data_IF_797875250605
#
_entry.id   IF_797875250605
#
_cell.length_a   1.000
_cell.length_b   1.000
_cell.length_c   1.000
_cell.angle_alpha   90.00
_cell.angle_beta   90.00
_cell.angle_gamma   90.00
#
_symmetry.space_group_name_H-M   'P 1'
#
loop_
_entity.id
_entity.type
_entity.pdbx_description
1 polymer ?
#
# COMPACT_ATOMS: atom_id res chain seq x y z
N UNK A 1 25.20 -0.44 -7.42
CA UNK A 1 25.93 -0.39 -8.37
C UNK A 1 24.36 -0.03 -9.51
N UNK A 2 24.81 1.14 -9.88
CA UNK A 2 23.48 1.74 -10.65
C UNK A 2 23.68 1.67 -12.37
N UNK A 3 22.42 0.58 -12.59
CA UNK A 3 22.29 -0.21 -13.71
C UNK A 3 22.99 0.52 -15.13
N UNK A 4 22.96 1.83 -15.06
CA UNK A 4 23.49 2.97 -15.94
C UNK A 4 25.22 2.44 -16.02
N UNK A 5 25.46 2.64 -15.11
CA UNK A 5 27.25 2.67 -14.59
C UNK A 5 27.75 1.27 -14.97
N UNK A 6 27.08 0.36 -14.84
CA UNK A 6 26.92 -1.07 -15.43
C UNK A 6 27.71 -0.86 -16.76
N UNK A 7 26.48 -1.12 -17.45
CA UNK A 7 26.73 -1.09 -19.42
C UNK A 7 27.35 0.31 -19.28
N UNK A 8 27.87 1.86 -18.91
CA UNK A 8 29.02 2.84 -19.09
C UNK A 8 30.40 1.70 -18.99
N UNK A 9 30.46 1.22 -18.43
CA UNK A 9 32.00 0.18 -17.94
C UNK A 9 31.91 -0.87 -18.66
N UNK A 10 30.58 -1.46 -19.07
CA UNK A 10 31.16 -2.45 -20.29
C UNK A 10 31.12 -1.84 -21.39
N UNK A 11 30.52 -0.77 -22.06
CA UNK A 11 31.18 -0.41 -23.35
C UNK A 11 32.45 0.75 -23.92
N UNK A 12 33.24 1.20 -22.04
CA UNK A 12 34.19 1.75 -22.44
C UNK A 12 35.07 0.42 -22.11
N UNK A 13 34.89 -0.53 -21.35
CA UNK A 13 35.82 -1.45 -22.01
C UNK A 13 36.16 -2.54 -22.90
N UNK A 14 34.81 -2.71 -23.63
CA UNK A 14 34.78 -3.21 -25.29
C UNK A 14 35.37 -2.45 -26.15
N UNK A 15 35.53 -0.82 -26.32
CA UNK A 15 36.01 0.08 -27.23
C UNK A 15 37.67 -0.16 -26.65
N UNK A 16 37.84 -0.07 -25.36
CA UNK A 16 39.71 -0.23 -25.07
C UNK A 16 39.87 -1.87 -25.53
N UNK A 17 38.89 -2.74 -25.84
CA UNK A 17 39.64 -4.54 -26.07
C UNK A 17 39.59 -3.85 -27.88
N UNK A 18 38.22 -3.66 -28.45
CA UNK A 18 38.29 -3.78 -29.57
C UNK A 18 39.50 -2.65 -30.45
N UNK A 19 40.22 -1.35 -29.85
CA UNK A 19 41.41 -0.55 -30.03
C UNK A 19 42.96 -1.77 -30.16
N UNK A 20 42.78 -2.11 -28.60
CA UNK A 20 44.18 -3.36 -28.53
C UNK A 20 44.23 -4.43 -29.64
N UNK A 21 43.32 -5.16 -30.13
CA UNK A 21 42.91 -5.88 -30.75
C UNK A 21 42.85 -5.58 -32.23
N UNK A 22 42.85 -4.67 -32.47
CA UNK A 22 42.83 -4.00 -33.96
C UNK A 22 44.01 -3.42 -34.53
N UNK A 23 44.86 -3.43 -33.24
CA UNK A 23 46.23 -2.36 -33.24
C UNK A 23 46.86 -3.65 -33.56
N UNK A 24 46.74 -4.70 -32.79
CA UNK A 24 47.67 -6.24 -32.54
C UNK A 24 47.32 -6.68 -34.34
N UNK A 25 46.24 -6.78 -34.78
CA UNK A 25 45.85 -7.13 -36.06
C UNK A 25 46.21 -6.26 -37.50
N UNK A 26 46.22 -4.94 -36.97
CA UNK A 26 46.16 -3.56 -38.21
C UNK A 26 47.11 -3.03 -37.69
N UNK A 27 48.45 -3.21 -38.27
CA UNK A 27 49.63 -2.06 -37.26
C UNK A 27 49.16 -0.79 -37.70
N UNK A 28 49.06 -0.63 -39.18
CA UNK A 28 48.82 0.54 -39.79
C UNK A 28 47.42 1.50 -39.27
N UNK A 29 46.84 0.74 -38.45
CA UNK A 29 45.72 1.80 -37.52
C UNK A 29 45.84 1.95 -35.99
N UNK A 30 47.22 1.29 -35.58
CA UNK A 30 47.55 1.07 -34.69
C UNK A 30 47.95 2.76 -33.83
N UNK A 31 48.44 3.61 -34.78
CA UNK A 31 49.35 4.94 -33.73
C UNK A 31 47.23 5.64 -33.73
N UNK A 32 46.68 5.81 -35.03
CA UNK A 32 45.66 5.96 -34.86
C UNK A 32 44.13 5.58 -34.33
N UNK A 33 44.12 4.82 -33.14
CA UNK A 33 43.46 3.97 -32.11
C UNK A 33 44.60 4.06 -30.85
N UNK A 34 45.51 4.65 -30.75
CA UNK A 34 46.38 4.88 -29.53
C UNK A 34 45.48 5.86 -28.96
N UNK A 35 45.34 5.09 -27.78
CA UNK A 35 44.46 6.53 -26.96
C UNK A 35 45.75 7.55 -26.18
N UNK A 36 46.87 7.84 -26.83
CA UNK A 36 47.59 9.16 -26.38
C UNK A 36 47.07 10.21 -26.26
N UNK A 37 45.58 10.52 -26.98
CA UNK A 37 45.42 11.81 -27.47
C UNK A 37 44.55 11.73 -25.75
N UNK A 38 44.25 12.87 -24.77
CA UNK A 38 43.43 12.53 -23.57
C UNK A 38 41.60 13.24 -24.50
N UNK A 39 41.89 13.64 -25.56
CA UNK A 39 40.90 14.24 -26.46
C UNK A 39 40.21 13.46 -26.48
N UNK A 40 40.79 12.50 -27.32
CA UNK A 40 40.01 10.84 -27.71
C UNK A 40 39.67 10.40 -27.02
N UNK A 41 40.15 10.15 -26.18
CA UNK A 41 39.95 9.57 -24.87
C UNK A 41 38.30 9.98 -24.24
N UNK A 42 38.49 11.13 -24.17
CA UNK A 42 36.93 11.69 -23.37
C UNK A 42 36.00 11.56 -24.56
N UNK A 43 36.33 11.71 -25.87
CA UNK A 43 35.55 11.39 -27.06
C UNK A 43 34.63 10.15 -26.98
N UNK A 44 35.33 8.85 -26.50
CA UNK A 44 35.42 7.55 -26.75
C UNK A 44 34.34 7.70 -25.24
N UNK A 45 34.78 7.99 -24.04
CA UNK A 45 33.94 7.80 -23.11
C UNK A 45 32.77 8.16 -23.11
N UNK A 46 32.52 9.34 -24.07
CA UNK A 46 30.79 9.86 -24.34
C UNK A 46 30.31 9.47 -25.48
N UNK A 47 30.83 8.49 -26.11
CA UNK A 47 30.40 7.55 -26.83
C UNK A 47 30.02 6.26 -26.44
N UNK A 48 30.76 6.11 -25.53
CA UNK A 48 30.24 4.72 -24.51
C UNK A 48 29.44 4.75 -23.59
N UNK A 49 29.25 6.23 -22.86
CA UNK A 49 28.09 6.60 -22.46
C UNK A 49 26.48 6.44 -23.49
N UNK A 50 26.27 6.95 -24.74
CA UNK A 50 25.69 7.26 -25.35
C UNK A 50 25.11 5.83 -25.50
N UNK A 51 26.05 5.03 -26.27
CA UNK A 51 26.67 3.46 -26.66
C UNK A 51 25.33 2.44 -25.38
N UNK A 52 26.14 2.70 -24.29
CA UNK A 52 25.71 2.48 -22.81
C UNK A 52 24.33 2.07 -22.39
N UNK A 53 23.82 3.83 -22.47
CA UNK A 53 22.06 4.25 -22.84
C UNK A 53 20.59 3.48 -23.56
N UNK A 54 21.96 3.80 -24.86
CA UNK A 54 21.08 3.09 -26.07
C UNK A 54 20.65 1.41 -25.98
N UNK A 55 21.99 0.42 -25.15
CA UNK A 55 22.07 -0.36 -25.23
C UNK A 55 21.07 -1.04 -23.71
N UNK A 56 21.01 -0.45 -22.56
CA UNK A 56 20.29 -0.33 -21.62
C UNK A 56 18.57 -0.47 -21.96
N UNK A 57 18.41 0.82 -23.17
CA UNK A 57 16.89 0.54 -23.63
C UNK A 57 16.59 -0.09 -24.54
N UNK A 58 17.54 -0.79 -25.64
CA UNK A 58 17.43 -2.00 -25.68
C UNK A 58 16.85 -3.68 -25.21
N UNK A 59 17.67 -3.69 -24.08
CA UNK A 59 17.73 -4.74 -23.02
C UNK A 59 16.48 -4.80 -22.15
N UNK A 60 15.38 -3.39 -22.14
CA UNK A 60 14.39 -2.58 -20.95
C UNK A 60 12.83 -3.23 -21.16
N UNK A 61 13.13 -4.82 -21.83
CA UNK A 61 12.52 -5.18 -21.91
C UNK A 61 10.54 -4.93 -23.15
N UNK A 62 10.39 -3.71 -23.38
CA UNK A 62 9.83 -3.14 -24.01
C UNK A 62 8.90 -2.52 -22.72
N UNK A 63 8.80 -1.84 -22.10
CA UNK A 63 7.98 -1.08 -21.38
C UNK A 63 7.22 -0.04 -21.90
N UNK A 64 7.12 0.61 -23.05
CA UNK A 64 6.61 1.06 -23.62
C UNK A 64 4.97 0.33 -24.00
N UNK A 65 5.40 -1.11 -23.97
CA UNK A 65 3.89 -1.78 -24.11
C UNK A 65 3.37 -2.54 -23.04
N UNK A 66 4.36 -2.88 -22.26
CA UNK A 66 3.67 -3.72 -20.82
C UNK A 66 3.30 -2.69 -19.68
N UNK A 67 4.10 -1.78 -19.31
CA UNK A 67 3.71 -0.60 -18.72
C UNK A 67 1.56 -0.29 -18.68
N UNK A 68 1.50 0.47 -20.60
CA UNK A 68 0.05 0.44 -20.01
C UNK A 68 -0.85 -0.48 -19.96
N UNK A 69 -0.54 -1.63 -20.12
CA UNK A 69 -0.95 -2.66 -20.01
C UNK A 69 -1.33 -3.45 -18.60
N UNK A 70 -0.02 -3.14 -17.66
CA UNK A 70 -0.20 -3.24 -16.50
C UNK A 70 -1.04 -2.28 -15.79
N UNK A 71 -0.86 -1.14 -16.19
CA UNK A 71 -1.61 -0.05 -15.57
C UNK A 71 -2.96 -0.01 -15.90
N UNK A 72 -3.47 -0.75 -17.27
CA UNK A 72 -4.93 -1.02 -17.51
C UNK A 72 -5.43 -2.13 -16.24
N UNK A 73 -4.69 -2.85 -15.94
CA UNK A 73 -5.06 -4.39 -15.16
C UNK A 73 -4.85 -3.55 -13.64
N UNK A 74 -4.24 -2.22 -13.05
CA UNK A 74 -3.84 -1.52 -11.53
C UNK A 74 -3.14 -2.33 -10.63
N UNK A 75 -2.04 -2.58 -12.04
CA UNK A 75 -1.36 -3.96 -10.51
C UNK A 75 -0.44 -2.75 -10.29
N UNK A 76 -0.34 -3.42 -8.82
CA UNK A 76 0.44 -2.66 -7.56
C UNK A 76 2.17 -2.40 -7.71
N UNK A 77 2.46 -3.62 -8.95
CA UNK A 77 4.01 -3.59 -9.05
C UNK A 77 4.27 -2.07 -9.79
N UNK A 78 3.18 -1.67 -10.57
CA UNK A 78 3.75 -0.27 -11.32
C UNK A 78 3.40 0.51 -10.37
N UNK A 79 2.40 0.02 -9.33
CA UNK A 79 2.17 1.64 -8.31
C UNK A 79 3.04 1.71 -7.27
N UNK A 80 3.64 0.57 -7.11
CA UNK A 80 4.78 0.65 -5.75
C UNK A 80 3.67 0.03 -4.52
N UNK A 81 4.34 0.37 -3.27
CA UNK A 81 4.08 -0.12 -2.22
C UNK A 81 4.54 1.19 -1.46
N UNK A 82 3.89 2.07 -0.46
CA UNK A 82 3.93 2.87 0.21
C UNK A 82 4.16 1.99 1.40
N UNK A 83 4.90 2.90 2.46
CA UNK A 83 5.36 2.54 3.53
C UNK A 83 3.54 2.42 4.81
N UNK A 84 4.04 1.75 5.92
CA UNK A 84 2.99 0.81 6.59
C UNK A 84 3.59 1.05 8.06
N UNK A 85 2.00 1.07 9.06
CA UNK A 85 2.76 1.17 9.95
C UNK A 85 1.44 0.58 10.83
N UNK A 86 1.38 0.47 12.27
CA UNK A 86 -0.11 0.00 12.77
C UNK A 86 0.30 0.99 14.16
N UNK A 87 -1.20 2.02 14.27
CA UNK A 87 -1.09 3.12 15.23
C UNK A 87 -2.09 2.72 16.31
N UNK A 88 -1.62 3.39 17.49
CA UNK A 88 -3.00 2.77 18.51
C UNK A 88 -3.30 4.02 18.94
N UNK A 89 -5.09 4.11 19.27
CA UNK A 89 -5.29 5.23 19.99
C UNK A 89 -5.54 4.93 21.01
N UNK A 90 -4.89 5.60 21.86
CA UNK A 90 -5.02 5.71 23.86
C UNK A 90 -5.32 6.74 24.76
N UNK A 91 -6.41 7.22 25.11
CA UNK A 91 -6.62 8.23 25.82
C UNK A 91 -6.58 7.77 27.38
N UNK A 92 -6.04 6.04 28.00
CA UNK A 92 -5.74 5.88 28.91
C UNK A 92 -7.19 5.49 29.65
N UNK A 93 -7.07 6.12 31.14
CA UNK A 93 -8.30 6.24 31.86
C UNK A 93 -9.25 7.08 31.46
N UNK A 94 -8.86 8.09 30.41
CA UNK A 94 -9.92 9.46 30.49
C UNK A 94 -10.59 9.41 29.15
N UNK A 95 -10.12 8.45 28.52
CA UNK A 95 -11.55 7.93 27.24
C UNK A 95 -12.91 6.70 27.79
N UNK A 96 -14.05 7.74 28.28
CA UNK A 96 -15.18 7.21 29.04
C UNK A 96 -16.44 7.25 27.77
N UNK A 97 -16.17 7.44 26.59
CA UNK A 97 -17.11 7.31 25.32
C UNK A 97 -16.54 6.09 24.40
N UNK A 98 -17.63 6.06 23.62
CA UNK A 98 -17.63 5.49 22.36
C UNK A 98 -17.88 6.15 20.87
N UNK A 99 -16.94 5.89 20.36
CA UNK A 99 -16.44 6.52 18.97
C UNK A 99 -16.07 6.15 17.81
N UNK A 100 -16.05 6.12 16.35
CA UNK A 100 -15.60 5.36 15.32
C UNK A 100 -14.83 6.41 14.40
N UNK A 101 -13.68 6.35 14.66
CA UNK A 101 -12.28 7.03 13.47
C UNK A 101 -12.71 6.21 12.17
N UNK A 102 -13.28 7.58 11.08
CA UNK A 102 -13.44 7.08 9.38
C UNK A 102 -12.18 6.67 8.83
N UNK A 103 -12.10 5.64 7.93
CA UNK A 103 -11.27 5.14 7.05
C UNK A 103 -10.28 6.88 6.71
N UNK A 104 -9.19 7.02 6.54
CA UNK A 104 -8.70 7.96 6.44
C UNK A 104 -7.92 9.37 6.76
N UNK A 105 -8.52 8.89 7.90
CA UNK A 105 -8.15 9.70 9.36
C UNK A 105 -6.88 10.28 9.52
N UNK A 106 -6.28 11.49 9.31
CA UNK A 106 -4.41 11.52 8.91
C UNK A 106 -4.17 11.46 10.58
N UNK A 107 -2.76 11.19 10.54
CA UNK A 107 -1.92 10.83 11.76
C UNK A 107 -0.73 11.54 10.92
N UNK A 108 0.25 12.21 11.90
CA UNK A 108 1.33 12.72 11.38
C UNK A 108 2.68 12.31 11.83
N UNK A 109 3.79 12.38 11.78
CA UNK A 109 4.93 12.50 12.32
C UNK A 109 5.53 13.59 12.95
N UNK A 110 6.69 13.82 13.73
CA UNK A 110 6.80 14.93 14.29
C UNK A 110 7.09 15.71 13.36
N UNK A 111 8.10 15.50 12.24
CA UNK A 111 8.37 16.34 11.42
C UNK A 111 7.21 16.19 10.51
N UNK A 112 5.99 15.98 10.53
CA UNK A 112 4.80 16.66 9.67
C UNK A 112 4.78 15.61 8.42
N UNK A 113 5.15 14.34 8.24
CA UNK A 113 4.81 13.43 7.29
C UNK A 113 3.30 12.95 7.68
N UNK A 114 2.98 13.11 6.43
CA UNK A 114 1.17 12.75 6.78
C UNK A 114 1.31 10.92 6.65
N UNK A 115 0.47 10.23 7.21
CA UNK A 115 0.22 9.00 7.22
C UNK A 115 -1.85 9.27 7.14
N UNK A 116 -2.22 8.05 6.92
CA UNK A 116 -3.14 7.61 6.54
C UNK A 116 -3.97 6.62 7.01
N UNK A 117 -5.23 6.62 7.89
CA UNK A 117 -5.94 4.98 8.34
C UNK A 117 -6.17 4.56 7.05
N UNK A 118 -5.96 2.85 7.16
CA UNK A 118 -6.60 2.37 6.13
C UNK A 118 -7.81 1.71 5.88
N UNK A 119 -8.10 1.44 7.32
CA UNK A 119 -9.51 1.45 7.39
C UNK A 119 -10.24 2.17 8.57
N UNK A 120 -11.27 2.05 9.28
CA UNK A 120 -12.16 2.31 10.20
C UNK A 120 -11.95 1.80 11.80
N UNK A 121 -11.30 2.59 12.80
CA UNK A 121 -11.09 2.49 13.82
C UNK A 121 -12.39 2.53 14.84
N UNK A 122 -13.00 1.34 15.82
CA UNK A 122 -14.13 1.70 16.53
C UNK A 122 -12.92 1.87 18.07
N UNK A 123 -12.88 2.94 18.92
CA UNK A 123 -13.00 3.24 20.44
C UNK A 123 -14.02 2.97 20.83
N UNK A 124 -13.86 2.05 21.69
CA UNK A 124 -14.74 1.30 23.22
C UNK A 124 -13.80 2.44 24.53
N UNK A 125 -14.75 2.60 25.17
CA UNK A 125 -14.35 2.78 26.93
C UNK A 125 -14.37 1.31 27.34
N UNK A 126 -13.05 0.92 26.68
CA UNK A 126 -12.41 -0.43 27.37
C UNK A 126 -11.10 -0.32 27.64
N UNK A 127 -10.56 -0.45 28.47
CA UNK A 127 -8.85 -1.37 28.80
C UNK A 127 -8.49 -2.57 29.01
N UNK A 128 -7.62 -3.33 28.18
CA UNK A 128 -7.52 -4.33 28.29
C UNK A 128 -6.29 -4.55 29.57
N UNK A 129 -6.63 -5.32 30.88
CA UNK A 129 -5.96 -5.02 32.14
C UNK A 129 -5.19 -5.91 32.64
N UNK A 130 -5.46 -7.37 32.01
CA UNK A 130 -4.75 -8.19 32.07
C UNK A 130 -4.98 -9.28 31.29
N UNK A 131 -3.63 -9.90 31.26
CA UNK A 131 -3.59 -11.53 29.80
C UNK A 131 -2.77 -12.42 31.15
N UNK A 132 -3.55 -13.44 30.94
CA UNK A 132 -3.57 -14.19 31.96
C UNK A 132 -3.27 -16.23 31.09
N UNK A 133 -2.36 -16.68 30.83
CA UNK A 133 -1.75 -17.88 30.78
C UNK A 133 -1.86 -19.02 31.67
N UNK A 134 -2.58 -19.85 31.21
CA UNK A 134 -2.61 -21.15 32.09
C UNK A 134 -2.92 -22.51 30.96
N UNK A 135 -1.64 -23.43 31.69
CA UNK A 135 -1.24 -24.74 30.59
C UNK A 135 -2.49 -25.64 31.21
N UNK A 136 -3.22 -26.74 31.21
CA UNK A 136 -3.55 -27.71 31.62
C UNK A 136 -3.23 -28.32 30.56
N UNK A 137 -3.01 -29.93 31.45
CA UNK A 137 -2.36 -30.99 30.39
C UNK A 137 -2.37 -30.95 28.90
N UNK A 138 -3.31 -31.14 28.23
CA UNK A 138 -3.75 -30.82 27.01
C UNK A 138 -4.33 -29.56 26.10
N UNK A 139 -4.89 -28.67 27.04
CA UNK A 139 -5.32 -27.22 26.41
C UNK A 139 -4.27 -25.69 27.26
N UNK A 140 -4.55 -25.27 26.54
CA UNK A 140 -4.32 -23.72 26.60
C UNK A 140 -5.07 -23.02 26.89
N UNK A 141 -5.51 -22.25 27.89
CA UNK A 141 -6.36 -20.84 28.33
C UNK A 141 -5.81 -20.01 28.83
N UNK A 142 -6.34 -18.94 27.88
CA UNK A 142 -5.55 -17.23 27.58
C UNK A 142 -6.86 -16.50 28.32
N UNK A 143 -6.77 -16.03 29.35
CA UNK A 143 -8.17 -15.79 29.64
C UNK A 143 -7.28 -13.82 29.79
N UNK A 144 -8.10 -12.84 28.76
CA UNK A 144 -8.04 -11.52 28.84
C UNK A 144 -9.07 -10.77 29.47
N UNK A 145 -8.62 -10.00 30.51
CA UNK A 145 -9.45 -9.25 31.36
C UNK A 145 -9.71 -7.75 31.19
N UNK A 146 -11.09 -7.33 30.69
CA UNK A 146 -11.01 -6.24 30.33
C UNK A 146 -12.17 -5.36 31.69
N UNK A 147 -11.34 -4.14 31.77
CA UNK A 147 -11.87 -2.88 32.35
C UNK A 147 -13.11 -2.06 31.82
N UNK A 148 -14.39 -1.59 31.74
CA UNK A 148 -15.11 -0.88 31.36
C UNK A 148 -14.85 0.38 32.06
N UNK A 149 -15.11 1.54 31.40
CA UNK A 149 -14.58 3.36 31.57
C UNK A 149 -15.73 3.91 31.28
N UNK A 150 -16.56 3.37 31.22
CA UNK A 150 -17.69 4.26 30.62
C UNK A 150 -18.52 4.59 31.35
N UNK A 151 -19.18 6.01 30.88
CA UNK A 151 -20.06 6.30 32.29
C UNK A 151 -21.63 5.62 32.10
N UNK A 152 -22.19 5.05 31.33
CA UNK A 152 -22.87 4.19 31.73
C UNK A 152 -23.39 2.87 32.37
N UNK A 153 -24.05 2.57 33.25
CA UNK A 153 -24.34 1.29 34.05
C UNK A 153 -24.55 0.20 33.59
N UNK A 154 -24.03 -0.20 31.59
CA UNK A 154 -24.16 -1.27 31.45
C UNK A 154 -23.40 -0.77 29.93
N UNK A 155 -22.88 -2.04 29.43
CA UNK A 155 -21.99 -1.95 27.84
C UNK A 155 -22.45 -2.98 27.06
N UNK A 156 -22.48 -2.71 25.74
CA UNK A 156 -23.60 -3.37 24.65
C UNK A 156 -22.52 -3.99 24.02
N UNK A 157 -22.89 -4.92 24.25
CA UNK A 157 -22.03 -6.58 23.62
C UNK A 157 -21.81 -6.46 22.06
N UNK A 158 -20.64 -5.56 21.44
CA UNK A 158 -19.98 -5.69 20.33
C UNK A 158 -19.04 -6.61 20.15
N UNK A 159 -18.78 -6.66 18.57
CA UNK A 159 -17.42 -7.41 18.12
C UNK A 159 -16.13 -5.93 18.82
N UNK A 160 -14.98 -6.71 18.89
CA UNK A 160 -13.94 -6.13 19.34
C UNK A 160 -12.97 -6.45 18.52
N UNK A 161 -11.90 -5.50 18.30
CA UNK A 161 -10.79 -5.34 16.86
C UNK A 161 -9.74 -5.18 18.38
N UNK A 162 -9.05 -6.67 17.72
CA UNK A 162 -7.75 -6.56 18.76
C UNK A 162 -6.46 -6.83 17.76
N UNK A 163 -5.36 -5.86 18.12
CA UNK A 163 -3.97 -6.09 17.37
C UNK A 163 -2.76 -7.24 17.96
N UNK A 164 -2.85 -8.23 17.38
CA UNK A 164 -2.43 -9.31 18.24
C UNK A 164 -1.13 -8.57 18.65
N UNK A 165 0.56 -8.24 18.09
CA UNK A 165 1.18 -7.92 18.99
C UNK A 165 2.20 -6.95 17.87
N UNK A 166 3.13 -5.84 18.09
CA UNK A 166 4.34 -5.07 17.62
C UNK A 166 5.25 -6.19 17.14
N UNK A 167 5.21 -7.55 18.34
CA UNK A 167 6.84 -8.41 18.09
C UNK A 167 6.03 -9.93 17.12
N UNK A 168 6.25 -9.68 15.71
CA UNK A 168 6.21 -10.46 14.77
C UNK A 168 6.12 -11.96 14.93
N UNK A 169 6.82 -12.45 15.76
CA UNK A 169 7.13 -14.01 16.05
C UNK A 169 5.92 -13.99 17.23
N UNK A 170 5.68 -13.41 18.24
CA UNK A 170 4.18 -13.51 18.99
C UNK A 170 3.33 -13.50 18.46
N UNK A 171 2.72 -12.07 16.99
CA UNK A 171 1.79 -12.49 16.45
C UNK A 171 1.75 -13.17 15.35
N UNK A 172 2.30 -14.04 14.94
CA UNK A 172 2.41 -15.31 14.16
C UNK A 172 2.04 -16.70 14.78
N UNK A 173 2.50 -16.49 16.03
CA UNK A 173 2.40 -17.86 16.91
C UNK A 173 0.88 -18.00 17.52
N UNK A 174 0.71 -16.65 17.87
CA UNK A 174 -1.02 -16.06 18.12
C UNK A 174 -1.66 -16.56 16.97
N UNK A 175 -1.47 -15.58 16.17
CA UNK A 175 -2.47 -16.01 14.85
C UNK A 175 -2.06 -17.59 14.10
N UNK A 176 -1.61 -18.65 14.42
CA UNK A 176 -1.41 -19.95 13.73
C UNK A 176 -2.40 -20.62 14.98
N UNK A 177 -1.99 -20.31 16.45
CA UNK A 177 -3.13 -20.54 17.63
C UNK A 177 -4.85 -20.32 17.38
N UNK A 178 -5.07 -19.70 17.33
CA UNK A 178 -6.17 -18.82 16.87
C UNK A 178 -7.19 -19.44 15.30
N UNK A 179 -5.94 -19.44 14.70
CA UNK A 179 -6.58 -20.07 13.38
C UNK A 179 -7.10 -21.54 13.20
N UNK A 180 -5.57 -22.34 13.88
CA UNK A 180 -5.57 -24.07 13.69
C UNK A 180 -5.75 -24.64 14.89
N UNK A 181 -5.76 -24.34 16.23
CA UNK A 181 -5.86 -24.62 17.29
C UNK A 181 -6.73 -24.13 18.22
N UNK A 182 -7.45 -23.12 17.70
CA UNK A 182 -8.73 -22.49 18.78
C UNK A 182 -9.93 -23.35 18.91
N UNK A 183 -10.01 -23.43 20.22
CA UNK A 183 -11.33 -24.56 20.28
C UNK A 183 -12.99 -23.97 20.56
N UNK A 184 -13.05 -23.11 21.35
CA UNK A 184 -13.97 -22.30 21.54
C UNK A 184 -13.65 -20.93 22.74
N UNK A 185 -14.29 -19.77 22.87
CA UNK A 185 -13.80 -18.89 24.05
C UNK A 185 -15.17 -18.63 25.07
N UNK A 186 -15.25 -18.21 26.46
CA UNK A 186 -16.21 -18.16 27.44
C UNK A 186 -16.14 -16.87 27.58
N UNK A 187 -17.40 -15.60 27.69
CA UNK A 187 -17.62 -15.36 27.82
C UNK A 187 -17.81 -14.95 29.65
N UNK A 188 -16.73 -14.37 30.61
CA UNK A 188 -16.70 -14.63 32.25
C UNK A 188 -17.24 -13.29 32.71
N UNK A 189 -18.27 -13.36 33.69
CA UNK A 189 -18.95 -10.94 34.06
C UNK A 189 -19.80 -11.71 34.87
N UNK A 190 -19.83 -11.21 36.24
CA UNK A 190 -20.44 -11.52 37.54
C UNK A 190 -21.15 -13.04 38.13
N UNK A 191 -19.70 -13.25 37.81
CA UNK A 191 -19.83 -15.12 37.77
C UNK A 191 -20.74 -15.86 36.79
N UNK A 192 -21.12 -15.59 36.11
CA UNK A 192 -21.97 -15.88 34.68
C UNK A 192 -20.85 -16.34 34.14
N UNK A 193 -21.29 -17.09 33.24
CA UNK A 193 -20.28 -17.87 31.76
C UNK A 193 -21.47 -17.70 31.05
N UNK A 194 -21.00 -17.27 29.90
CA UNK A 194 -21.77 -17.72 28.33
C UNK A 194 -20.67 -18.35 27.68
N UNK A 195 -21.58 -19.53 27.20
CA UNK A 195 -20.05 -20.00 26.24
C UNK A 195 -20.69 -19.11 25.18
N UNK A 196 -19.11 -19.18 24.56
CA UNK A 196 -19.05 -18.32 22.63
C UNK A 196 -19.01 -19.68 21.90
N UNK A 197 -19.93 -19.74 21.72
CA UNK A 197 -20.05 -20.64 20.12
C UNK A 197 -18.79 -20.24 19.10
N UNK A 198 -18.15 -21.74 18.47
CA UNK A 198 -16.65 -21.00 17.89
C UNK A 198 -17.18 -19.65 17.07
N UNK A 199 -16.60 -19.15 17.79
CA UNK A 199 -16.74 -17.59 17.71
C UNK A 199 -16.20 -17.40 16.07
N UNK A 200 -16.82 -16.37 15.50
CA UNK A 200 -16.08 -16.53 14.27
C UNK A 200 -14.66 -15.50 14.39
N UNK A 201 -13.58 -16.07 14.95
CA UNK A 201 -12.64 -15.44 14.77
C UNK A 201 -12.16 -15.76 13.27
N UNK A 202 -12.84 -14.43 12.67
CA UNK A 202 -12.33 -14.36 11.23
C UNK A 202 -11.23 -13.67 11.30
N UNK A 203 -10.13 -14.36 11.13
CA UNK A 203 -9.00 -12.82 10.54
C UNK A 203 -9.33 -12.34 9.66
N UNK A 204 -9.25 -11.04 9.40
CA UNK A 204 -9.46 -10.46 7.77
C UNK A 204 -9.21 -11.11 7.17
N UNK A 205 -10.13 -11.39 5.78
CA UNK A 205 -10.13 -12.27 4.46
C UNK A 205 -10.34 -11.82 3.43
N UNK A 206 -9.96 -11.94 2.25
CA UNK A 206 -10.05 -11.16 0.72
C UNK A 206 -9.90 -9.82 0.54
N UNK A 207 -10.74 -8.97 0.66
CA UNK A 207 -10.51 -7.48 0.13
C UNK A 207 -10.47 -6.69 1.47
N UNK A 208 -11.26 -7.28 2.31
CA UNK A 208 -11.24 -6.51 4.37
C UNK A 208 -9.96 -6.76 4.78
N UNK A 209 -8.28 -7.30 3.80
CA UNK A 209 -7.58 -7.68 4.29
C UNK A 209 -6.76 -6.26 3.81
N UNK A 210 -6.80 -5.55 2.70
CA UNK A 210 -6.54 -4.96 1.80
C UNK A 210 -6.09 -3.34 2.74
N UNK A 211 -4.70 -2.77 2.97
CA UNK A 211 -4.22 -1.40 3.50
C UNK A 211 -4.18 -0.71 2.26
N UNK A 212 -3.59 -1.03 1.41
CA UNK A 212 -3.34 -0.09 0.32
C UNK A 212 -4.41 0.92 -0.52
N UNK A 213 -5.32 0.28 -0.68
CA UNK A 213 -6.34 0.46 -1.43
C UNK A 213 -7.66 -0.34 -1.51
N UNK A 214 -8.71 0.41 -1.22
CA UNK A 214 -10.20 -0.73 -1.89
C UNK A 214 -10.20 -0.96 -3.14
N UNK A 215 -10.32 -1.92 -3.15
CA UNK A 215 -10.74 -2.33 -5.00
C UNK A 215 -11.84 -1.09 -5.33
N UNK A 216 -11.63 0.06 -6.22
CA UNK A 216 -12.76 0.55 -6.98
C UNK A 216 -13.94 -0.48 -7.57
N UNK A 217 -15.06 -0.78 -7.31
CA UNK A 217 -16.19 -1.56 -7.19
C UNK A 217 -15.98 -2.27 -8.42
N UNK A 218 -15.28 -2.28 -9.53
CA UNK A 218 -14.74 -2.86 -11.10
C UNK A 218 -14.01 -3.78 -9.93
N UNK A 219 -14.13 -4.99 -9.58
CA UNK A 219 -12.94 -5.71 -8.90
C UNK A 219 -13.08 -6.64 -9.60
N UNK A 220 -11.64 -6.73 -10.01
CA UNK A 220 -10.74 -8.20 -10.30
C UNK A 220 -9.32 -8.58 -10.04
N UNK A 221 -8.42 -7.23 -9.27
CA UNK A 221 -7.04 -7.33 -9.23
C UNK A 221 -6.82 -7.27 -7.48
N UNK A 222 -7.56 -7.43 -7.03
CA UNK A 222 -7.50 -7.77 -5.44
C UNK A 222 -6.85 -8.48 -5.14
N UNK A 223 -6.72 -9.95 -6.08
CA UNK A 223 -5.81 -10.76 -5.44
C UNK A 223 -4.48 -10.95 -5.46
N UNK A 224 -3.82 -10.17 -6.44
CA UNK A 224 -2.43 -10.08 -7.19
C UNK A 224 -2.06 -8.94 -6.13
N UNK A 225 -2.95 -7.98 -5.43
CA UNK A 225 -2.55 -7.02 -4.47
C UNK A 225 -2.80 -7.94 -3.04
N UNK A 226 -3.05 -8.64 -3.11
CA UNK A 226 -3.35 -8.89 -1.37
C UNK A 226 -2.49 -9.80 -1.28
N UNK A 227 -1.75 -11.06 -2.65
CA UNK A 227 -0.06 -11.81 -2.32
C UNK A 227 0.81 -10.57 -1.89
N UNK A 228 1.09 -9.42 -2.78
CA UNK A 228 2.13 -8.14 -2.42
C UNK A 228 1.92 -7.88 -1.15
N UNK A 229 0.67 -7.86 -0.70
CA UNK A 229 0.65 -6.94 0.30
C UNK A 229 1.04 -8.14 1.69
N UNK A 230 0.37 -9.30 1.38
CA UNK A 230 1.22 -10.62 2.31
C UNK A 230 2.25 -10.39 2.71
N UNK A 231 2.70 -10.65 1.74
CA UNK A 231 4.12 -10.73 1.10
C UNK A 231 5.00 -9.21 1.65
N UNK A 232 4.86 -8.43 1.83
CA UNK A 232 6.12 -6.98 2.02
C UNK A 232 5.58 -6.68 3.13
N UNK A 233 3.87 -6.54 3.45
CA UNK A 233 3.28 -5.94 4.89
C UNK A 233 2.98 -6.49 5.73
N UNK A 234 3.44 -7.99 6.50
CA UNK A 234 2.60 -8.98 7.09
C UNK A 234 2.15 -8.20 8.34
N UNK A 235 3.06 -6.89 9.00
CA UNK A 235 2.84 -6.73 10.20
C UNK A 235 1.59 -5.87 10.56
N UNK A 236 1.17 -5.66 9.22
CA UNK A 236 -0.76 -4.87 9.58
C UNK A 236 -1.30 -5.96 9.69
N UNK A 237 -1.23 -7.13 9.34
CA UNK A 237 -2.28 -8.20 9.04
C UNK A 237 -2.44 -9.11 10.21
N UNK A 238 -1.49 -8.60 11.12
CA UNK A 238 -2.26 -9.31 12.61
C UNK A 238 -3.03 -8.41 13.52
N UNK A 239 -4.22 -8.44 12.76
CA UNK A 239 -5.41 -8.26 13.38
C UNK A 239 -6.37 -9.24 13.45
N UNK A 240 -7.50 -9.62 14.76
CA UNK A 240 -8.41 -10.35 14.82
C UNK A 240 -9.61 -9.51 15.15
N UNK A 241 -11.02 -9.98 14.67
CA UNK A 241 -12.19 -9.63 15.27
C UNK A 241 -12.68 -9.98 16.37
N UNK A 242 -12.89 -10.03 17.52
CA UNK A 242 -13.68 -11.31 18.77
C UNK A 242 -15.26 -10.64 18.74
N UNK A 243 -15.76 -11.55 17.32
CA UNK A 243 -17.38 -11.72 17.96
C UNK A 243 -17.98 -12.09 19.31
N UNK A 244 -18.72 -11.70 19.92
CA UNK A 244 -19.02 -12.01 21.33
C UNK A 244 -19.97 -12.54 21.86
N UNK A 245 -20.36 -13.41 22.32
CA UNK A 245 -22.12 -13.86 22.36
C UNK A 245 -23.28 -12.85 22.44
N UNK A 246 -23.84 -12.52 21.56
CA UNK A 246 -25.56 -11.60 21.62
C UNK A 246 -25.85 -11.88 21.94
N UNK A 247 -26.70 -13.61 21.79
CA UNK A 247 -27.67 -14.30 21.69
C UNK A 247 -28.80 -14.29 23.01
N UNK A 248 -27.73 -14.62 24.20
CA UNK A 248 -28.13 -14.06 25.07
C UNK A 248 -28.68 -13.33 26.36
N UNK A 249 -27.60 -12.40 25.83
CA UNK A 249 -27.39 -10.56 26.46
C UNK A 249 -27.12 -10.10 24.68
N UNK A 250 -27.48 -8.96 24.89
CA UNK A 250 -27.01 -7.96 24.17
C UNK A 250 -26.33 -6.74 24.50
N UNK A 251 -25.68 -6.78 26.34
CA UNK A 251 -25.55 -5.89 26.87
C UNK A 251 -25.00 -6.73 28.41
N UNK A 252 -23.97 -5.92 28.84
CA UNK A 252 -23.60 -6.26 30.38
C UNK A 252 -23.84 -5.24 31.20
N UNK A 253 -23.91 -5.50 32.20
CA UNK A 253 -24.45 -5.06 33.73
C UNK A 253 -23.14 -4.41 34.31
N UNK A 254 -22.73 -3.20 34.08
CA UNK A 254 -21.52 -2.56 34.88
C UNK A 254 -20.97 -2.34 36.03
N UNK A 255 -22.48 -2.41 36.82
CA UNK A 255 -23.16 -1.68 38.33
C UNK A 255 -22.59 -2.65 39.48
N UNK A 256 -22.25 -3.99 39.13
CA UNK A 256 -21.69 -4.94 40.51
C UNK A 256 -20.14 -4.55 40.26
N UNK A 257 -19.59 -5.05 38.69
CA UNK A 257 -18.35 -5.50 38.52
C UNK A 257 -18.35 -4.68 37.30
N UNK A 258 -17.02 -3.36 37.20
CA UNK A 258 -16.41 -2.77 36.08
C UNK A 258 -15.64 -3.62 34.87
N UNK A 259 -15.16 -4.90 35.66
CA UNK A 259 -14.43 -5.75 34.88
C UNK A 259 -15.86 -6.99 34.03
N UNK A 260 -14.87 -7.94 33.00
CA UNK A 260 -15.38 -9.25 32.15
C UNK A 260 -14.40 -9.22 31.95
N UNK A 261 -14.32 -10.64 31.36
CA UNK A 261 -13.29 -11.69 31.16
C UNK A 261 -13.62 -12.48 29.91
N UNK A 262 -12.93 -12.63 28.96
CA UNK A 262 -13.19 -13.29 27.58
C UNK A 262 -11.54 -14.54 28.14
N UNK A 263 -12.36 -16.06 28.53
CA UNK A 263 -11.08 -16.79 27.65
C UNK A 263 -11.12 -17.56 26.96
N UNK A 264 -9.68 -17.71 26.01
CA UNK A 264 -9.67 -18.16 24.89
C UNK A 264 -9.13 -19.49 25.05
N UNK A 265 -10.01 -20.76 24.67
CA UNK A 265 -9.21 -21.96 24.89
C UNK A 265 -8.41 -22.56 23.40
N UNK A 266 -7.55 -23.44 23.58
CA UNK A 266 -6.80 -24.15 22.60
C UNK A 266 -6.39 -25.27 23.02
N UNK A 267 -6.94 -26.35 21.71
CA UNK A 267 -6.25 -27.84 21.92
C UNK A 267 -4.97 -28.11 22.07
N UNK A 268 -3.87 -27.06 21.95
CA UNK A 268 -2.84 -27.43 22.00
C UNK A 268 -1.79 -26.56 23.09
N UNK A 269 -0.72 -26.92 23.25
CA UNK A 269 0.23 -26.04 24.48
C UNK A 269 0.55 -24.88 23.24
N UNK A 270 0.14 -23.50 23.70
CA UNK A 270 0.76 -22.28 23.06
C UNK A 270 2.40 -21.97 23.52
N UNK A 271 3.18 -21.95 23.15
CA UNK A 271 4.41 -21.80 23.22
C UNK A 271 5.15 -19.85 23.43
N UNK A 272 4.21 -19.65 24.25
CA UNK A 272 4.21 -18.29 24.65
C UNK A 272 4.38 -18.21 26.12
N UNK A 273 5.24 -17.27 26.60
CA UNK A 273 5.67 -16.82 28.11
C UNK A 273 4.65 -15.74 28.48
N UNK A 274 4.13 -15.29 29.35
CA UNK A 274 3.16 -14.48 30.26
C UNK A 274 4.19 -13.00 29.75
N UNK A 275 5.21 -12.74 29.91
CA UNK A 275 5.96 -11.59 29.08
C UNK A 275 6.05 -11.56 27.93
N UNK A 276 6.34 -12.37 26.95
CA UNK A 276 5.82 -12.27 25.88
C UNK A 276 4.06 -11.48 25.69
N UNK A 277 3.04 -11.78 25.59
CA UNK A 277 2.15 -11.67 26.47
C UNK A 277 1.48 -10.22 26.85
N UNK A 278 2.56 -9.59 27.34
CA UNK A 278 1.98 -8.31 28.12
C UNK A 278 1.69 -7.27 26.81
N UNK A 279 2.67 -7.27 26.14
CA UNK A 279 2.22 -6.18 25.00
C UNK A 279 1.30 -6.62 24.07
N UNK A 280 0.18 -8.28 24.28
CA UNK A 280 -0.36 -8.25 22.99
C UNK A 280 -1.76 -8.27 23.25
N UNK A 281 -2.53 -8.58 22.34
CA UNK A 281 -3.96 -7.72 21.91
C UNK A 281 -4.37 -6.28 22.39
N UNK A 282 -3.89 -5.47 21.57
CA UNK A 282 -3.88 -4.67 21.66
C UNK A 282 -5.25 -3.86 21.40
N UNK A 283 -5.98 -3.39 22.30
CA UNK A 283 -6.95 -2.35 21.44
C UNK A 283 -7.05 -1.02 20.93
N UNK A 284 -7.72 -0.69 20.17
CA UNK A 284 -8.07 1.09 19.23
C UNK A 284 -6.50 0.87 18.41
N UNK A 285 -6.37 -0.08 17.62
CA UNK A 285 -5.14 -0.26 16.82
C UNK A 285 -5.88 -0.05 15.51
N UNK A 286 -5.27 0.56 14.38
CA UNK A 286 -5.40 0.38 13.25
C UNK A 286 -4.34 0.71 12.27
N UNK A 287 -4.14 -0.18 11.00
CA UNK A 287 -3.01 0.28 9.97
C UNK A 287 -3.48 1.27 9.43
N UNK A 288 -1.86 2.24 9.36
CA UNK A 288 -1.40 3.05 8.57
C UNK A 288 -1.05 3.27 7.49
N UNK A 289 -1.03 4.17 6.12
CA UNK A 289 -0.30 4.05 5.29
C UNK A 289 0.17 5.86 4.96
N UNK A 290 1.78 5.56 4.51
CA UNK A 290 2.11 6.94 4.09
C UNK A 290 1.41 7.32 2.53
N UNK A 291 0.28 8.50 2.83
CA UNK A 291 -0.52 8.57 1.75
C UNK A 291 -1.02 10.44 1.91
N UNK A 292 -0.06 11.14 0.95
CA UNK A 292 -0.87 12.54 0.89
C UNK A 292 -2.44 12.42 -0.08
N UNK A 293 -2.97 12.35 0.98
CA UNK A 293 -4.62 12.41 -0.30
C UNK A 293 -4.81 13.83 -0.34
N UNK A 294 -5.64 13.92 -1.38
CA UNK A 294 -6.35 15.32 -2.13
C UNK A 294 -4.93 16.50 -2.84
N UNK A 295 -3.90 15.83 -3.15
CA UNK A 295 -2.84 16.72 -3.66
C UNK A 295 -3.77 16.88 -5.15
N UNK A 296 -3.63 18.04 -5.76
CA UNK A 296 -4.34 18.78 -6.95
C UNK A 296 -3.47 19.89 -7.43
N UNK A 297 -3.17 19.79 -8.54
CA UNK A 297 -2.92 20.61 -9.85
C UNK A 297 -3.41 21.04 -10.75
N UNK A 298 -3.59 22.05 -11.09
CA UNK A 298 -4.12 22.72 -11.98
C UNK A 298 -2.84 23.32 -13.26
N UNK A 299 -3.57 22.98 -14.31
CA UNK A 299 -2.77 23.25 -15.59
C UNK A 299 -3.71 23.65 -16.25
N UNK A 300 -2.94 24.88 -17.31
CA UNK A 300 -3.63 25.32 -18.66
C UNK A 300 -3.32 24.11 -19.68
N UNK A 301 -4.60 23.96 -20.38
CA UNK A 301 -3.81 23.48 -21.94
C UNK A 301 -3.35 24.42 -22.72
N UNK A 302 -2.38 23.72 -23.27
CA UNK A 302 -1.39 24.78 -23.88
C UNK A 302 -1.61 24.15 -25.56
N UNK A 303 -1.33 24.83 -26.66
CA UNK A 303 -1.61 24.11 -28.03
C UNK A 303 -0.28 23.24 -28.16
N UNK A 304 -0.44 22.58 -29.11
CA UNK A 304 0.29 21.50 -29.64
C UNK A 304 1.08 20.82 -28.55
N UNK A 305 1.11 21.00 -26.98
CA UNK A 305 1.32 19.90 -26.13
C UNK A 305 0.15 19.03 -25.52
N UNK A 306 0.47 17.98 -25.66
CA UNK A 306 -0.48 16.81 -25.40
C UNK A 306 -0.17 15.99 -24.03
N UNK A 307 1.38 16.67 -23.22
CA UNK A 307 2.24 15.81 -22.17
C UNK A 307 2.15 16.82 -21.26
N UNK A 308 1.41 16.35 -19.85
CA UNK A 308 1.71 17.44 -19.04
C UNK A 308 2.33 17.05 -17.48
N UNK A 309 3.62 17.23 -17.85
CA UNK A 309 4.10 16.68 -16.67
C UNK A 309 3.86 17.06 -14.77
N UNK A 310 3.85 16.00 -14.10
CA UNK A 310 2.84 16.36 -12.74
C UNK A 310 4.28 17.26 -11.72
N UNK A 311 4.12 17.88 -11.23
CA UNK A 311 5.22 18.38 -10.11
C UNK A 311 5.59 17.57 -8.60
N UNK A 312 5.52 16.51 -9.20
CA UNK A 312 6.19 15.61 -7.65
C UNK A 312 7.38 16.02 -7.27
N UNK A 313 7.46 16.41 -6.21
CA UNK A 313 8.64 16.44 -5.27
C UNK A 313 9.72 15.40 -5.83
N UNK A 314 10.95 15.50 -5.39
CA UNK A 314 12.09 14.45 -5.65
C UNK A 314 11.82 13.55 -4.43
N UNK A 315 11.48 11.77 -4.63
CA UNK A 315 10.97 11.59 -3.62
C UNK A 315 10.19 10.72 -3.22
N UNK A 316 8.77 11.63 -3.85
CA UNK A 316 7.56 10.87 -3.77
C UNK A 316 7.36 10.43 -5.10
N UNK A 317 6.51 9.53 -4.84
CA UNK A 317 6.01 8.39 -6.58
C UNK A 317 3.85 8.54 -6.02
N UNK A 318 3.93 8.70 -7.45
CA UNK A 318 2.38 8.36 -8.01
C UNK A 318 1.38 7.06 -7.32
N UNK A 319 0.85 7.31 -6.98
CA UNK A 319 0.47 5.81 -6.44
C UNK A 319 -0.77 5.46 -7.52
N UNK A 320 -1.77 6.53 -7.63
CA UNK A 320 -2.82 6.90 -8.87
C UNK A 320 -3.57 8.33 -9.01
N UNK A 321 -3.86 8.58 -10.05
CA UNK A 321 -4.72 9.71 -10.74
C UNK A 321 -6.28 9.38 -10.44
N UNK A 322 -6.87 10.16 -9.40
CA UNK A 322 -8.12 9.85 -8.54
C UNK A 322 -9.08 10.20 -9.74
N UNK A 323 -9.24 11.48 -10.20
CA UNK A 323 -9.81 12.53 -10.73
C UNK A 323 -9.24 13.57 -11.46
N UNK A 324 -9.86 13.58 -12.80
CA UNK A 324 -9.51 14.82 -13.86
C UNK A 324 -10.79 15.35 -14.04
N UNK A 325 -10.73 16.55 -13.97
CA UNK A 325 -11.80 17.81 -14.13
C UNK A 325 -11.53 19.20 -14.86
N UNK A 326 -12.19 19.95 -15.61
CA UNK A 326 -11.92 20.99 -15.73
C UNK A 326 -11.93 22.35 -14.91
N UNK A 327 -11.68 23.01 -14.30
CA UNK A 327 -11.35 24.28 -13.38
C UNK A 327 -12.91 24.57 -13.40
N UNK A 328 -13.56 24.60 -14.86
CA UNK A 328 -15.21 25.46 -14.22
C UNK A 328 -16.09 24.54 -14.82
N UNK A 329 -15.72 23.15 -14.44
CA UNK A 329 -16.96 22.60 -14.56
C UNK A 329 -18.29 22.59 -14.07
N UNK A 330 -19.54 22.99 -14.98
CA UNK A 330 -20.80 23.47 -13.82
C UNK A 330 -21.42 22.10 -13.70
N UNK A 331 -21.65 22.64 -11.98
CA UNK A 331 -22.34 21.67 -11.42
C UNK A 331 -23.88 21.23 -11.50
N UNK A 332 -24.58 22.07 -12.35
CA UNK A 332 -25.69 21.92 -13.30
C UNK A 332 -25.75 21.93 -14.83
N UNK A 333 -26.83 20.79 -15.26
CA UNK A 333 -26.92 21.02 -16.85
C UNK A 333 -26.41 21.70 -17.71
N UNK A 334 -26.29 22.59 -17.43
CA UNK A 334 -25.95 23.90 -18.46
C UNK A 334 -24.54 24.02 -18.77
N UNK A 335 -23.66 23.04 -19.84
CA UNK A 335 -22.64 23.45 -20.59
C UNK A 335 -22.58 22.34 -20.93
N UNK A 336 -21.66 22.59 -22.13
CA UNK A 336 -20.94 21.29 -22.58
C UNK A 336 -19.79 20.66 -21.56
N UNK A 337 -20.42 19.56 -20.54
CA UNK A 337 -19.42 18.45 -20.05
C UNK A 337 -18.37 17.88 -20.94
N UNK A 338 -17.02 17.82 -20.37
CA UNK A 338 -15.88 17.38 -21.17
C UNK A 338 -15.73 16.01 -20.24
N UNK A 339 -15.68 15.12 -20.04
CA UNK A 339 -15.33 13.44 -19.84
C UNK A 339 -13.92 13.04 -19.64
N UNK A 340 -13.44 13.37 -18.69
CA UNK A 340 -11.90 12.58 -18.90
C UNK A 340 -11.98 10.84 -18.65
N UNK A 341 -11.73 10.29 -19.52
CA UNK A 341 -11.44 8.51 -19.09
C UNK A 341 -10.17 8.73 -18.78
N UNK A 342 -9.66 6.85 -18.46
CA UNK A 342 -7.91 6.43 -18.94
C UNK A 342 -8.33 5.98 -20.08
N UNK A 343 -7.14 5.90 -21.21
CA UNK A 343 -7.29 5.41 -21.88
C UNK A 343 -7.13 4.01 -22.53
N UNK A 344 -7.01 3.40 -21.30
CA UNK A 344 -7.58 2.12 -21.40
C UNK A 344 -8.87 1.93 -21.63
N UNK A 345 -9.76 2.23 -20.79
CA UNK A 345 -11.43 2.64 -21.45
C UNK A 345 -11.93 2.48 -22.43
N UNK A 346 -10.91 3.37 -24.01
CA UNK A 346 -11.12 3.79 -25.43
C UNK A 346 -11.08 1.63 -26.08
N UNK A 347 -11.88 2.19 -26.50
CA UNK A 347 -12.70 1.04 -27.07
C UNK A 347 -13.50 1.57 -27.94
N UNK A 348 -13.55 0.49 -29.57
CA UNK A 348 -14.70 0.84 -30.44
C UNK A 348 -16.13 0.99 -30.37
N UNK A 349 -16.86 0.74 -29.16
CA UNK A 349 -18.25 0.47 -28.95
C UNK A 349 -18.29 2.25 -27.86
N UNK A 350 -17.30 3.07 -27.34
CA UNK A 350 -17.51 4.38 -26.79
C UNK A 350 -17.15 5.44 -27.53
N UNK A 351 -17.32 5.42 -28.92
CA UNK A 351 -16.84 6.27 -29.75
C UNK A 351 -18.37 7.26 -30.17
N UNK A 352 -19.13 7.43 -29.55
CA UNK A 352 -20.60 8.04 -30.10
C UNK A 352 -21.69 8.02 -29.02
N UNK A 353 -21.59 8.89 -27.99
CA UNK A 353 -22.20 9.13 -27.22
C UNK A 353 -22.74 10.98 -27.01
N UNK A 354 -21.91 11.01 -27.88
CA UNK A 354 -22.57 12.60 -28.07
C UNK A 354 -21.78 13.60 -26.76
N UNK A 355 -21.36 13.32 -26.04
CA UNK A 355 -20.51 14.50 -25.24
C UNK A 355 -19.18 14.24 -25.99
N UNK A 356 -18.31 15.17 -25.49
CA UNK A 356 -16.82 15.47 -25.84
C UNK A 356 -16.22 14.77 -24.88
N UNK A 357 -15.58 13.53 -24.93
CA UNK A 357 -15.10 12.67 -23.96
C UNK A 357 -13.51 12.76 -24.22
N UNK A 358 -12.74 12.98 -23.83
CA UNK A 358 -11.09 12.73 -23.75
C UNK A 358 -10.82 11.44 -23.22
N UNK A 359 -9.43 11.57 -23.31
CA UNK A 359 -8.82 10.15 -23.38
C UNK A 359 -7.70 10.57 -22.31
N UNK A 360 -7.11 10.32 -21.33
CA UNK A 360 -5.37 10.35 -21.08
C UNK A 360 -4.91 9.20 -20.77
N UNK A 361 -3.66 8.89 -21.04
CA UNK A 361 -2.88 8.11 -20.32
C UNK A 361 -1.52 8.38 -19.16
N UNK A 362 -1.14 7.64 -18.14
CA UNK A 362 0.07 8.53 -16.95
C UNK A 362 0.98 7.90 -17.88
N UNK A 363 1.97 8.58 -18.25
CA UNK A 363 3.02 8.22 -18.49
C UNK A 363 4.22 8.04 -17.55
N UNK A 364 5.19 6.99 -17.16
CA UNK A 364 6.04 6.97 -16.48
C UNK A 364 7.07 6.89 -16.90
N UNK A 365 8.15 7.62 -16.78
CA UNK A 365 9.63 7.39 -17.28
C UNK A 365 10.54 8.01 -16.13
N UNK A 366 11.64 7.41 -16.52
CA UNK A 366 12.98 7.88 -15.92
C UNK A 366 13.88 8.81 -16.19
N UNK A 367 14.36 10.00 -15.52
CA UNK A 367 15.25 11.13 -15.95
C UNK A 367 16.29 10.47 -16.60
N UNK A 368 17.57 11.50 -17.01
CA UNK A 368 19.00 10.86 -16.77
C UNK A 368 19.67 10.57 -15.76
N UNK A 369 19.40 10.81 -14.55
CA UNK A 369 19.48 10.09 -13.02
C UNK A 369 18.83 9.41 -12.52
N UNK A 370 17.84 8.71 -13.63
CA UNK A 370 17.07 7.61 -13.11
C UNK A 370 15.72 7.43 -11.98
N UNK A 371 15.13 8.87 -11.78
CA UNK A 371 14.33 9.21 -11.01
C UNK A 371 13.03 9.38 -11.80
N UNK A 372 12.10 8.77 -11.33
CA UNK A 372 10.46 8.62 -11.32
C UNK A 372 10.23 10.79 -12.15
N UNK A 373 9.33 10.01 -13.96
CA UNK A 373 8.50 11.48 -13.75
C UNK A 373 7.36 10.93 -14.39
N UNK A 374 6.66 11.37 -14.05
CA UNK A 374 4.91 11.48 -14.05
C UNK A 374 4.74 12.24 -15.02
N UNK A 375 3.81 12.17 -15.95
CA UNK A 375 2.94 13.43 -16.46
C UNK A 375 1.59 12.20 -17.19
N UNK A 376 0.78 13.19 -17.41
CA UNK A 376 -0.66 12.82 -18.25
C UNK A 376 -0.17 13.46 -19.85
N UNK A 377 -0.89 11.93 -20.11
CA UNK A 377 -1.38 12.35 -21.37
C UNK A 377 -2.15 12.28 -22.39
N UNK A 378 -3.11 13.40 -22.73
CA UNK A 378 -3.83 13.45 -23.53
C UNK A 378 -4.43 13.17 -25.03
N UNK A 379 -5.46 12.04 -25.03
CA UNK A 379 -5.64 11.77 -26.71
C UNK A 379 -6.81 11.75 -26.87
N UNK A 380 -7.36 12.12 -28.24
CA UNK A 380 -8.68 12.27 -28.54
C UNK A 380 -9.27 10.70 -28.69
N UNK A 381 -10.89 11.49 -29.39
CA UNK A 381 -11.76 9.67 -29.02
C UNK A 381 -11.20 9.00 -30.60
N UNK A 382 -10.18 9.59 -31.29
CA UNK A 382 -9.63 8.60 -32.26
C UNK A 382 -8.18 8.07 -31.94
N UNK A 383 -7.78 8.05 -30.30
CA UNK A 383 -6.35 7.58 -29.75
C UNK A 383 -5.29 8.67 -30.84
N UNK A 384 -5.55 9.59 -30.98
CA UNK A 384 -4.47 10.42 -31.48
C UNK A 384 -3.88 11.65 -30.66
N UNK A 385 -2.71 11.68 -30.64
CA UNK A 385 -2.58 12.82 -29.58
C UNK A 385 -2.84 14.17 -29.36
N UNK A 386 -3.52 14.78 -28.38
CA UNK A 386 -4.64 16.11 -28.03
C UNK A 386 -3.34 17.01 -28.78
N UNK A 387 -4.21 17.25 -30.00
CA UNK A 387 -3.72 18.79 -31.22
C UNK A 387 -4.30 19.91 -30.67
N UNK A 388 -5.80 19.68 -30.30
CA UNK A 388 -6.41 21.25 -30.12
C UNK A 388 -7.18 20.51 -28.63
N UNK A 389 -6.85 20.86 -27.40
CA UNK A 389 -7.21 20.75 -26.33
C UNK A 389 -8.28 21.75 -26.13
N UNK A 390 -9.49 21.63 -25.27
CA UNK A 390 -10.87 22.20 -25.34
C UNK A 390 -9.56 23.58 -24.68
N UNK A 391 -10.19 24.81 -24.89
CA UNK A 391 -9.58 26.33 -24.40
C UNK A 391 -10.08 26.49 -23.01
N UNK A 392 -9.33 25.51 -22.16
CA UNK A 392 -9.69 25.65 -20.32
C UNK A 392 -8.52 25.13 -20.05
N UNK A 393 -8.75 25.55 -17.93
CA UNK A 393 -7.67 24.72 -17.81
C UNK A 393 -8.27 23.43 -17.36
N UNK A 394 -7.52 22.09 -16.78
CA UNK A 394 -7.71 20.58 -15.85
C UNK A 394 -7.55 20.69 -14.68
N UNK A 395 -7.72 20.04 -13.32
CA UNK A 395 -7.49 20.15 -12.77
C UNK A 395 -7.20 18.90 -12.47
N UNK A 396 -5.78 17.96 -11.93
CA UNK A 396 -5.79 16.32 -11.66
C UNK A 396 -5.80 16.08 -10.16
N UNK A 397 -6.17 15.78 -9.73
CA UNK A 397 -6.57 14.95 -8.35
C UNK A 397 -5.61 13.39 -8.23
N UNK A 398 -4.89 13.38 -7.73
CA UNK A 398 -3.90 12.45 -7.44
C UNK A 398 -3.92 12.03 -5.73
N UNK A 399 -2.82 10.58 -5.84
CA UNK A 399 -2.59 10.27 -4.34
C UNK A 399 -1.10 10.33 -4.72
N UNK A 400 -0.67 10.37 -3.95
CA UNK A 400 1.05 10.45 -3.66
C UNK A 400 1.69 9.54 -2.61
N UNK A 401 2.50 9.02 -2.53
CA UNK A 401 3.69 8.59 -1.14
C UNK A 401 4.86 9.24 -1.27
N UNK A 402 5.24 8.87 -0.12
CA UNK A 402 6.94 9.05 0.03
C UNK A 402 7.85 7.59 -0.24
N UNK A 403 8.42 7.64 -1.35
CA UNK A 403 9.63 6.56 -1.77
C UNK A 403 10.49 6.56 -1.31
N UNK A 404 10.69 7.29 0.05
CA UNK A 404 12.52 7.46 0.26
C UNK A 404 11.88 8.48 1.91
N UNK A 405 11.51 7.21 2.61
CA UNK A 405 11.66 7.79 4.22
C UNK A 405 12.45 7.62 4.87
N UNK A 406 12.64 8.38 5.55
CA UNK A 406 13.88 7.96 6.90
C UNK A 406 13.02 6.24 7.44
N UNK A 407 13.99 5.87 8.52
CA UNK A 407 13.43 4.73 9.05
C UNK A 407 12.47 5.39 10.05
N UNK A 408 11.51 4.82 10.41
CA UNK A 408 10.79 5.20 11.55
C UNK A 408 10.26 4.00 12.68
N UNK A 409 10.90 4.57 13.16
CA UNK A 409 10.60 3.49 14.92
C UNK A 409 9.09 3.80 15.60
N UNK A 410 8.56 2.73 16.80
CA UNK A 410 7.68 2.88 17.18
C UNK A 410 7.51 4.23 18.01
N UNK A 411 6.12 4.44 17.85
CA UNK A 411 6.17 6.29 19.05
C UNK A 411 6.49 7.65 17.53
N UNK A 412 6.86 7.47 17.11
CA UNK A 412 7.55 8.22 15.56
C UNK A 412 5.73 8.98 15.54
N UNK A 413 5.34 8.35 15.03
CA UNK A 413 3.84 8.46 14.55
C UNK A 413 3.05 9.24 15.46
N UNK A 414 3.49 9.99 16.21
CA UNK A 414 2.68 10.42 17.23
C UNK A 414 1.90 11.80 17.27
N UNK A 415 1.46 12.38 16.15
CA UNK A 415 0.40 13.95 15.84
C UNK A 415 -0.76 13.51 15.56
N UNK A 416 -1.85 13.43 16.16
CA UNK A 416 -3.15 13.61 15.56
C UNK A 416 -3.71 14.75 15.02
N UNK A 417 -4.37 14.33 13.99
CA UNK A 417 -5.09 15.64 13.24
C UNK A 417 -6.22 16.48 14.37
N UNK A 418 -7.24 17.42 13.88
CA UNK A 418 -8.32 18.22 14.50
C UNK A 418 -9.26 16.93 14.24
N UNK A 419 -9.43 16.47 13.52
CA UNK A 419 -10.60 15.68 13.30
C UNK A 419 -10.84 14.49 14.14
N UNK A 420 -9.57 13.92 15.20
CA UNK A 420 -9.66 13.43 16.36
C UNK A 420 -10.07 13.87 17.63
N UNK A 421 -11.14 12.90 18.08
CA UNK A 421 -11.52 13.51 19.35
C UNK A 421 -10.46 14.28 20.64
N UNK A 422 -10.90 15.24 20.89
CA UNK A 422 -9.90 15.18 22.53
C UNK A 422 -9.82 14.49 23.40
N UNK A 423 -8.47 13.99 24.07
CA UNK A 423 -7.87 13.16 24.79
C UNK A 423 -7.64 11.91 24.24
N UNK A 424 -7.52 11.73 22.74
CA UNK A 424 -7.10 10.68 22.44
C UNK A 424 -5.30 10.95 21.79
N UNK A 425 -4.54 9.79 22.19
CA UNK A 425 -3.10 10.03 21.84
C UNK A 425 -2.99 9.04 21.01
N UNK A 426 -2.11 9.59 19.51
CA UNK A 426 -1.98 8.12 18.91
C UNK A 426 -0.37 8.05 19.35
N UNK A 427 0.06 6.91 18.92
CA UNK A 427 1.52 6.37 18.26
C UNK A 427 1.11 4.78 17.72
N UNK A 428 2.37 5.06 16.88
CA UNK A 428 2.65 3.93 16.05
C UNK A 428 3.47 2.62 17.46
N UNK A 429 2.35 1.44 16.92
CA UNK A 429 2.95 0.34 17.55
C UNK A 429 4.40 -0.52 17.17
N UNK A 430 4.02 -0.67 15.66
CA UNK A 430 5.37 -0.87 14.51
C UNK A 430 6.00 0.31 14.07
N UNK A 431 7.88 -0.33 13.84
CA UNK A 431 8.68 0.53 13.27
C UNK A 431 7.53 0.57 11.63
N UNK A 432 7.92 1.45 11.17
CA UNK A 432 6.99 2.10 9.61
C UNK A 432 8.22 0.64 8.45
N UNK A 433 7.36 0.23 7.48
CA UNK A 433 7.68 -0.37 6.37
C UNK A 433 8.66 0.23 5.53
N UNK A 434 9.33 -0.20 4.96
CA UNK A 434 10.10 0.13 3.59
C UNK A 434 8.75 0.90 2.46
N UNK A 435 9.09 1.72 1.71
CA UNK A 435 8.34 1.88 0.84
C UNK A 435 9.29 1.07 -0.39
N UNK A 436 8.59 1.01 -1.45
CA UNK A 436 8.61 0.40 -2.59
C UNK A 436 8.18 0.73 -3.87
N UNK A 437 9.52 1.85 -4.56
CA UNK A 437 8.86 2.71 -5.69
C UNK A 437 8.49 1.60 -6.98
N UNK A 438 7.33 2.44 -7.75
CA UNK A 438 7.31 1.99 -8.96
C UNK A 438 7.77 1.00 -9.75
N UNK A 439 8.18 0.05 -10.16
CA UNK A 439 8.66 -1.19 -11.15
C UNK A 439 8.51 -0.30 -12.60
N UNK A 440 9.14 0.51 -13.13
CA UNK A 440 8.75 0.44 -14.40
C UNK A 440 9.50 -0.43 -15.54
N UNK A 441 10.36 -0.83 -15.05
CA UNK A 441 11.22 -1.19 -16.40
C UNK A 441 11.62 -2.83 -15.85
N UNK A 442 10.81 -3.41 -16.09
CA UNK A 442 11.35 -5.48 -15.83
C UNK A 442 11.26 -6.74 -16.80
N UNK A 443 11.65 -7.20 -17.44
CA UNK A 443 11.61 -8.13 -17.80
C UNK A 443 10.13 -8.94 -17.48
N UNK A 444 10.02 -9.20 -16.43
CA UNK A 444 8.72 -9.97 -15.61
C UNK A 444 7.96 -9.62 -15.68
N UNK A 445 7.77 -8.12 -16.47
CA UNK A 445 6.13 -8.31 -16.40
C UNK A 445 5.42 -8.41 -17.49
N UNK A 446 6.18 -9.44 -18.50
CA UNK A 446 5.49 -10.28 -19.25
C UNK A 446 5.00 -11.66 -18.83
N UNK A 447 5.75 -11.67 -17.99
CA UNK A 447 5.60 -12.85 -17.21
C UNK A 447 3.92 -12.68 -15.88
N UNK A 448 4.08 -11.34 -15.36
CA UNK A 448 3.41 -11.21 -14.84
C UNK A 448 2.31 -10.92 -15.05
N UNK A 449 1.87 -10.19 -16.89
CA UNK A 449 0.70 -10.09 -17.80
C UNK A 449 0.89 -11.78 -17.91
N UNK A 450 1.46 -12.57 -18.59
CA UNK A 450 0.96 -14.05 -18.40
C UNK A 450 0.00 -14.12 -17.53
N UNK A 451 0.52 -14.27 -16.00
CA UNK A 451 0.07 -14.68 -14.90
C UNK A 451 -1.76 -14.06 -14.98
N UNK A 452 -1.81 -13.01 -15.36
CA UNK A 452 -3.10 -11.97 -15.40
C UNK A 452 -4.08 -12.87 -16.46
N UNK A 453 -3.50 -13.35 -16.92
CA UNK A 453 -4.36 -14.19 -18.37
C UNK A 453 -4.73 -15.51 -17.82
N UNK A 454 -3.61 -16.02 -16.96
CA UNK A 454 -4.55 -17.39 -16.74
C UNK A 454 -4.98 -17.61 -15.57
N UNK A 455 -6.06 -18.86 -15.87
CA UNK A 455 -7.20 -19.34 -15.68
C UNK A 455 -6.76 -19.80 -14.11
N UNK A 456 -7.64 -19.57 -13.26
CA UNK A 456 -7.80 -19.97 -11.80
C UNK A 456 -7.63 -21.04 -11.90
N UNK A 457 -8.04 -22.20 -12.78
CA UNK A 457 -7.69 -24.14 -13.27
C UNK A 457 -6.70 -24.00 -12.98
N UNK A 458 -5.71 -23.10 -14.12
CA UNK A 458 -3.93 -23.85 -13.88
C UNK A 458 -3.35 -23.37 -12.76
N UNK A 459 -4.03 -22.53 -12.18
CA UNK A 459 -2.93 -21.96 -10.47
C UNK A 459 -3.30 -23.19 -9.61
N UNK A 460 -4.08 -23.64 -9.65
CA UNK A 460 -4.63 -25.09 -8.76
C UNK A 460 -3.58 -26.19 -8.48
N UNK A 461 -2.66 -26.29 -10.24
CA UNK A 461 -2.04 -27.32 -10.31
C UNK A 461 -0.48 -27.04 -10.23
N UNK A 462 0.06 -27.48 -9.28
CA UNK A 462 1.62 -27.16 -9.15
C UNK A 462 2.72 -27.46 -10.49
N UNK A 463 2.16 -28.31 -11.13
CA UNK A 463 2.82 -28.83 -12.50
C UNK A 463 2.24 -27.93 -13.67
N UNK A 464 1.67 -27.06 -13.47
CA UNK A 464 1.17 -25.89 -14.42
C UNK A 464 1.97 -24.66 -14.10
N UNK A 465 2.63 -24.35 -12.88
CA UNK A 465 3.48 -23.18 -12.49
C UNK A 465 4.81 -23.85 -12.73
N UNK A 466 5.17 -24.94 -13.36
CA UNK A 466 6.61 -25.29 -13.71
C UNK A 466 6.47 -24.73 -15.34
#
# INVERSE_FOLDING_TARGET
>A
MDLFESYFQQERHYLRQLEQLTAEEKPHLADSLSGHDPDIERLNEGFAALMGRQRQKIDDAFPEITLPLLQRLQAQTVKGIPATSVVQFDGGTDVDFSCTLPRGTTVTTSSGVPFITSRTCAIEPLALVARHLTHQLDTTRLTLTFQYIGKEDHWPIKPLSLFLSPDEAVADTLMLALCHHFRNAELHHNGQVWPAEPLGFSPLSGTDRLVLSPPIAVASNWAPQMLMESLYLPHVHHFLTLALPTVMSSRLSMTESQQFSITLIFDDMLPLSESQLAEAFRLHCVPVVNLERKAQVTFPFAPETARYPLPLPNGQALLHVTRLELKDEPEEARGQRCTFAPISQLSHFVRDTGEEQWFYALDITRDALGRLEYALVFYDSHARLMAQPPEREFTCHFVAFDSRLPELVAGDICHADENIPDGLQVKNLTPCSLSYPPVTDSHRHWALLSHYSASLFWLHSVDALR
#
